data_IF_366338192183
#
_entry.id   IF_366338192183
#
_cell.length_a   1.000
_cell.length_b   1.000
_cell.length_c   1.000
_cell.angle_alpha   90.00
_cell.angle_beta   90.00
_cell.angle_gamma   90.00
#
_symmetry.space_group_name_H-M   'P 1'
#
loop_
_entity.id
_entity.type
_entity.pdbx_description
1 polymer ?
#
# COMPACT_ATOMS: atom_id res chain seq x y z
N UNK A 1 0.13 -8.53 -45.40
CA UNK A 1 0.67 -9.55 -44.07
C UNK A 1 0.79 -8.85 -43.02
N UNK A 2 0.31 -8.65 -42.01
CA UNK A 2 0.74 -8.27 -40.73
C UNK A 2 1.05 -9.40 -39.59
N UNK A 3 2.16 -8.55 -39.10
CA UNK A 3 2.65 -9.88 -38.23
C UNK A 3 2.47 -9.53 -36.83
N UNK A 4 1.61 -11.20 -36.77
CA UNK A 4 1.83 -12.01 -35.15
C UNK A 4 2.02 -10.99 -34.33
N UNK A 5 0.60 -10.19 -33.68
CA UNK A 5 0.53 -9.99 -32.24
C UNK A 5 -0.80 -10.47 -31.34
N UNK A 6 -1.63 -12.15 -31.84
CA UNK A 6 -2.38 -12.55 -31.36
C UNK A 6 -1.33 -13.73 -31.00
N UNK A 7 -0.48 -14.37 -31.57
CA UNK A 7 0.08 -15.37 -30.71
C UNK A 7 0.72 -15.64 -29.31
N UNK A 8 0.81 -14.45 -28.60
CA UNK A 8 1.79 -14.31 -27.07
C UNK A 8 0.14 -14.12 -26.10
N UNK A 9 -0.77 -13.13 -26.73
CA UNK A 9 -1.73 -13.57 -25.34
C UNK A 9 -2.63 -15.08 -25.73
N UNK A 10 -2.58 -15.83 -26.86
CA UNK A 10 -2.94 -16.91 -26.76
C UNK A 10 -2.51 -18.38 -26.38
N UNK A 11 -0.97 -17.81 -26.49
CA UNK A 11 0.09 -18.63 -25.65
C UNK A 11 -0.08 -18.51 -24.01
N UNK A 12 -0.31 -17.32 -23.36
CA UNK A 12 -0.68 -17.06 -22.23
C UNK A 12 -1.70 -17.54 -21.38
N UNK A 13 -3.12 -17.58 -22.71
CA UNK A 13 -4.17 -17.81 -21.62
C UNK A 13 -4.43 -19.55 -21.87
N UNK A 14 -3.24 -20.18 -22.64
CA UNK A 14 -3.13 -21.60 -23.25
C UNK A 14 -2.27 -22.05 -21.60
N UNK A 15 -1.29 -21.35 -21.65
CA UNK A 15 -0.69 -21.69 -19.99
C UNK A 15 -1.64 -21.71 -18.78
N UNK A 16 -2.60 -20.55 -18.91
CA UNK A 16 -3.60 -20.66 -17.68
C UNK A 16 -4.20 -21.60 -17.50
N UNK A 17 -5.13 -22.19 -18.56
CA UNK A 17 -5.88 -22.59 -18.66
C UNK A 17 -5.42 -24.70 -18.64
N UNK A 18 -4.29 -24.81 -19.03
CA UNK A 18 -2.97 -26.15 -18.88
C UNK A 18 -2.95 -25.95 -17.25
N UNK A 19 -2.59 -24.98 -16.49
CA UNK A 19 -2.51 -24.72 -14.99
C UNK A 19 -3.53 -25.36 -14.38
N UNK A 20 -4.42 -24.52 -14.69
CA UNK A 20 -5.74 -25.00 -14.04
C UNK A 20 -6.38 -25.75 -14.29
N UNK A 21 -6.15 -26.46 -15.41
CA UNK A 21 -6.74 -28.31 -15.58
C UNK A 21 -5.78 -29.31 -14.61
N UNK A 22 -4.66 -29.22 -14.74
CA UNK A 22 -3.56 -29.86 -14.16
C UNK A 22 -4.21 -29.58 -12.08
N UNK A 23 -4.08 -28.74 -11.60
CA UNK A 23 -4.28 -28.11 -10.24
C UNK A 23 -5.72 -28.28 -9.87
N UNK A 24 -6.97 -27.89 -10.44
CA UNK A 24 -7.97 -28.17 -10.27
C UNK A 24 -9.01 -29.01 -11.09
N UNK A 25 -9.50 -28.68 -12.48
CA UNK A 25 -10.39 -29.41 -13.44
C UNK A 25 -10.27 -28.15 -15.00
N UNK A 26 -9.58 -29.21 -16.08
CA UNK A 26 -10.31 -28.48 -16.93
C UNK A 26 -11.80 -28.45 -17.41
N UNK A 27 -11.86 -27.41 -18.14
CA UNK A 27 -12.72 -26.68 -18.84
C UNK A 27 -13.68 -25.71 -17.71
N UNK A 28 -13.17 -25.46 -16.64
CA UNK A 28 -13.79 -24.26 -15.71
C UNK A 28 -13.78 -23.04 -16.50
N UNK A 29 -14.60 -21.99 -16.84
CA UNK A 29 -14.20 -20.52 -17.27
C UNK A 29 -13.78 -20.11 -16.34
N UNK A 30 -12.77 -19.11 -16.62
CA UNK A 30 -11.93 -17.94 -16.16
C UNK A 30 -12.74 -16.50 -16.42
N UNK A 31 -13.24 -15.96 -15.33
CA UNK A 31 -13.50 -14.69 -15.47
C UNK A 31 -12.72 -13.43 -14.77
N UNK A 32 -11.97 -12.47 -15.60
CA UNK A 32 -10.90 -12.02 -15.44
C UNK A 32 -11.99 -10.81 -14.42
N UNK A 33 -10.90 -10.60 -12.98
CA UNK A 33 -10.95 -9.37 -12.67
C UNK A 33 -11.06 -8.27 -12.70
N UNK A 34 -11.57 -6.59 -12.42
CA UNK A 34 -10.86 -5.73 -12.88
C UNK A 34 -9.28 -5.89 -12.97
N UNK A 35 -8.32 -5.26 -14.18
CA UNK A 35 -6.94 -4.45 -13.62
C UNK A 35 -6.76 -3.50 -12.57
N UNK A 36 -5.69 -3.38 -11.75
CA UNK A 36 -5.46 -2.07 -11.29
C UNK A 36 -4.08 -1.61 -11.93
N UNK A 37 -3.05 -0.80 -10.59
CA UNK A 37 -2.22 -0.53 -11.20
C UNK A 37 -1.23 -1.42 -11.26
N UNK A 38 -1.14 -2.33 -10.67
CA UNK A 38 -0.08 -3.99 -10.90
C UNK A 38 -0.15 -4.55 -12.20
N UNK A 39 0.63 -5.27 -12.55
CA UNK A 39 0.94 -5.94 -13.51
C UNK A 39 -0.04 -7.31 -13.71
N UNK A 40 0.39 -7.91 -12.25
CA UNK A 40 -0.41 -8.48 -12.13
C UNK A 40 -2.37 -8.62 -12.39
N UNK A 41 -2.81 -10.03 -12.66
CA UNK A 41 -4.48 -10.47 -12.97
C UNK A 41 -4.37 -11.51 -12.34
N UNK A 42 -5.61 -11.07 -12.22
CA UNK A 42 -6.80 -12.45 -11.47
C UNK A 42 -8.16 -12.57 -12.12
N UNK A 43 -8.18 -14.04 -11.87
CA UNK A 43 -9.19 -14.55 -12.49
C UNK A 43 -9.91 -15.59 -11.74
N UNK A 44 -11.40 -15.02 -11.69
CA UNK A 44 -12.11 -15.87 -10.62
C UNK A 44 -12.55 -17.20 -11.48
N UNK A 45 -12.10 -18.50 -10.98
CA UNK A 45 -13.09 -20.10 -11.01
C UNK A 45 -14.10 -19.84 -11.17
N UNK A 46 -15.32 -19.82 -11.74
CA UNK A 46 -16.36 -19.50 -12.13
C UNK A 46 -16.70 -21.54 -10.90
N UNK A 47 -17.88 -21.01 -10.53
CA UNK A 47 -18.39 -21.92 -9.30
C UNK A 47 -16.91 -22.71 -8.40
N UNK A 48 -16.37 -22.12 -8.08
CA UNK A 48 -15.31 -22.13 -7.05
C UNK A 48 -14.91 -21.09 -6.13
N UNK A 49 -14.60 -21.13 -4.97
CA UNK A 49 -13.92 -20.25 -4.25
C UNK A 49 -13.05 -19.78 -4.15
N UNK A 50 -12.40 -19.99 -5.75
CA UNK A 50 -11.05 -19.37 -5.81
C UNK A 50 -10.43 -18.68 -7.22
N UNK A 51 -9.53 -18.13 -6.93
CA UNK A 51 -8.95 -17.31 -7.95
C UNK A 51 -7.09 -17.98 -8.28
N UNK A 52 -7.29 -17.61 -10.10
CA UNK A 52 -5.97 -17.60 -10.57
C UNK A 52 -5.21 -16.27 -10.74
N UNK A 53 -4.20 -16.49 -10.04
CA UNK A 53 -3.23 -15.47 -10.41
C UNK A 53 -2.20 -15.50 -11.26
N UNK A 54 -2.30 -14.20 -12.03
CA UNK A 54 -1.26 -14.23 -13.54
C UNK A 54 -0.18 -13.34 -13.08
N UNK A 55 0.43 -13.35 -12.60
CA UNK A 55 1.90 -12.73 -11.86
C UNK A 55 2.86 -12.57 -12.90
N UNK A 56 3.61 -11.86 -13.96
CA UNK A 56 4.07 -12.09 -14.97
C UNK A 56 6.04 -12.01 -14.31
N UNK A 57 6.49 -12.74 -14.67
CA UNK A 57 7.49 -12.97 -14.09
C UNK A 57 8.84 -12.22 -14.42
N UNK A 58 8.78 -11.62 -14.81
CA UNK A 58 9.87 -10.47 -15.97
C UNK A 58 9.77 -8.71 -14.71
N UNK A 59 8.47 -8.80 -14.40
CA UNK A 59 8.16 -7.91 -13.78
C UNK A 59 7.44 -7.72 -12.41
N UNK A 60 6.89 -9.01 -12.18
CA UNK A 60 6.14 -8.96 -10.89
C UNK A 60 6.18 -10.57 -10.73
N UNK A 61 7.22 -11.30 -9.77
CA UNK A 61 8.02 -12.05 -9.50
C UNK A 61 6.79 -12.84 -8.59
N UNK A 62 6.21 -14.02 -8.29
CA UNK A 62 5.42 -14.93 -7.61
C UNK A 62 6.08 -15.07 -6.61
N UNK A 63 7.53 -15.38 -6.37
CA UNK A 63 8.19 -16.02 -4.90
C UNK A 63 8.34 -14.62 -4.01
N UNK A 64 7.73 -13.21 -4.08
CA UNK A 64 8.01 -12.42 -2.90
C UNK A 64 6.05 -12.66 -2.26
N UNK A 65 5.47 -12.72 -2.79
CA UNK A 65 4.10 -12.94 -2.41
C UNK A 65 3.91 -14.75 -1.86
N UNK A 66 4.35 -15.78 -2.26
CA UNK A 66 4.51 -16.94 -1.45
C UNK A 66 4.71 -17.25 -0.39
N UNK A 67 6.27 -16.01 -0.02
CA UNK A 67 6.95 -15.77 0.82
C UNK A 67 6.35 -15.75 1.90
N UNK A 68 5.84 -14.26 1.94
CA UNK A 68 5.17 -13.03 3.01
C UNK A 68 3.88 -13.88 3.24
N UNK A 69 2.92 -14.81 2.06
CA UNK A 69 1.70 -15.66 2.45
C UNK A 69 2.19 -16.69 3.28
N UNK A 70 3.54 -17.35 3.42
CA UNK A 70 3.55 -17.93 4.73
C UNK A 70 3.93 -17.57 5.91
N UNK A 71 4.91 -16.43 5.95
CA UNK A 71 5.04 -15.71 7.50
C UNK A 71 3.90 -14.96 7.87
N UNK A 72 2.61 -14.69 7.29
CA UNK A 72 1.47 -14.27 7.64
C UNK A 72 0.44 -15.37 7.97
N UNK A 73 0.88 -16.38 7.06
CA UNK A 73 -0.65 -17.66 7.59
C UNK A 73 0.44 -18.52 9.04
N UNK A 74 2.00 -18.75 9.08
CA UNK A 74 2.38 -18.80 10.20
C UNK A 74 2.01 -17.99 11.75
N UNK A 75 2.03 -16.56 11.68
CA UNK A 75 1.23 -16.03 12.47
C UNK A 75 -0.33 -16.28 12.33
N UNK A 76 -1.00 -17.00 11.90
CA UNK A 76 -2.44 -17.28 11.87
C UNK A 76 -3.15 -15.65 11.85
N UNK A 77 -2.77 -15.29 10.79
CA UNK A 77 -3.48 -14.12 10.06
C UNK A 77 -3.83 -14.91 8.95
N UNK A 78 -4.80 -14.38 8.45
CA UNK A 78 -6.04 -14.55 6.92
C UNK A 78 -5.11 -13.92 5.75
N UNK A 79 -4.44 -14.84 4.98
CA UNK A 79 -4.01 -14.16 3.88
C UNK A 79 -5.01 -15.48 2.35
N UNK A 80 -4.64 -14.98 1.53
CA UNK A 80 -5.27 -16.61 0.58
C UNK A 80 -4.60 -17.79 0.83
N UNK A 81 -5.07 -18.82 1.04
CA UNK A 81 -4.40 -20.19 1.07
C UNK A 81 -4.01 -20.41 -0.54
N UNK A 82 -2.85 -20.55 -0.71
CA UNK A 82 -1.79 -20.61 -1.79
C UNK A 82 -1.81 -22.61 -1.92
N UNK A 83 -2.73 -22.47 -3.19
CA UNK A 83 -3.24 -23.99 -3.31
C UNK A 83 -2.63 -25.18 -4.73
N UNK A 84 -1.42 -24.14 -5.18
CA UNK A 84 -0.44 -24.53 -6.21
C UNK A 84 -0.56 -23.72 -6.89
N UNK A 85 0.93 -23.43 -7.06
CA UNK A 85 1.88 -22.86 -8.04
C UNK A 85 3.19 -23.01 -8.72
N UNK A 86 3.21 -22.42 -9.62
CA UNK A 86 4.58 -22.44 -10.56
C UNK A 86 5.18 -20.89 -10.74
N UNK A 87 6.08 -20.88 -9.80
CA UNK A 87 7.28 -19.79 -9.64
C UNK A 87 7.67 -19.04 -11.25
N UNK A 88 8.00 -20.06 -12.05
CA UNK A 88 8.42 -20.21 -12.78
C UNK A 88 8.06 -19.50 -14.34
N UNK A 89 6.63 -19.78 -14.48
CA UNK A 89 5.42 -19.75 -15.03
C UNK A 89 4.58 -18.26 -14.53
N UNK A 90 4.62 -18.08 -13.47
CA UNK A 90 4.35 -16.54 -12.72
C UNK A 90 2.73 -17.10 -12.20
N UNK A 91 2.15 -18.36 -12.28
CA UNK A 91 0.88 -18.62 -12.15
C UNK A 91 0.92 -19.26 -10.69
N UNK A 92 -0.15 -19.08 -10.01
CA UNK A 92 -0.77 -19.42 -8.55
C UNK A 92 -2.01 -19.82 -9.00
N UNK A 93 -2.60 -20.71 -8.06
CA UNK A 93 -3.94 -20.99 -7.73
C UNK A 93 -4.40 -20.79 -6.18
N UNK A 94 -5.29 -19.51 -5.85
CA UNK A 94 -5.22 -19.29 -4.20
C UNK A 94 -6.67 -18.91 -3.91
N UNK A 95 -7.25 -19.41 -2.91
CA UNK A 95 -7.95 -18.69 -2.20
C UNK A 95 -8.88 -17.57 -2.82
N UNK A 96 -10.16 -17.47 -2.86
CA UNK A 96 -11.13 -16.05 -2.74
C UNK A 96 -11.71 -15.89 -1.79
N UNK A 97 -11.45 -14.81 -1.27
CA UNK A 97 -12.23 -14.18 0.20
C UNK A 97 -13.29 -13.32 -0.48
N UNK A 98 -13.96 -13.70 -1.80
CA UNK A 98 -14.81 -12.87 -2.57
C UNK A 98 -14.74 -11.83 -2.63
N UNK A 99 -15.93 -10.67 -1.82
CA UNK A 99 -16.55 -9.09 -2.60
C UNK A 99 -16.09 -8.11 -0.87
N UNK A 100 -15.89 -8.76 0.28
CA UNK A 100 -16.80 -8.28 1.37
C UNK A 100 -14.99 -7.21 1.39
N UNK A 101 -14.49 -6.40 0.51
CA UNK A 101 -13.63 -5.74 1.29
C UNK A 101 -13.89 -4.43 2.18
N UNK A 102 -13.46 -3.66 3.18
CA UNK A 102 -13.51 -2.76 4.08
C UNK A 102 -14.23 -1.68 3.17
N UNK A 103 -13.80 -0.99 2.40
CA UNK A 103 -14.43 0.10 1.61
C UNK A 103 -15.94 -0.19 1.45
N UNK A 104 -16.52 -1.63 0.67
CA UNK A 104 -17.42 -1.85 0.32
C UNK A 104 -18.45 -2.09 1.28
N UNK A 105 -17.83 -2.34 2.67
CA UNK A 105 -18.86 -3.06 3.45
C UNK A 105 -18.94 -1.31 4.42
N UNK A 106 -17.85 -0.41 4.43
CA UNK A 106 -18.48 0.35 4.71
C UNK A 106 -19.11 1.57 3.76
N UNK A 107 -19.14 1.38 2.68
CA UNK A 107 -20.11 2.29 1.74
C UNK A 107 -21.31 1.86 1.75
N UNK A 108 -21.76 0.13 2.55
CA UNK A 108 -22.98 -0.44 2.53
C UNK A 108 -23.57 -0.05 3.93
N UNK A 109 -22.48 0.55 4.89
CA UNK A 109 -23.21 1.32 5.78
C UNK A 109 -22.99 0.34 7.02
N UNK A 110 -22.24 -0.66 6.70
CA UNK A 110 -21.16 -1.23 8.44
C UNK A 110 -20.64 -0.57 9.28
N UNK A 111 -20.66 -0.93 10.84
CA UNK A 111 -20.30 0.29 11.80
C UNK A 111 -19.08 0.00 10.86
N UNK A 112 -18.02 1.44 11.25
CA UNK A 112 -17.10 1.65 10.93
C UNK A 112 -15.83 0.95 12.01
N UNK A 113 -16.25 1.24 13.54
CA UNK A 113 -15.24 0.93 14.50
C UNK A 113 -15.24 -0.82 14.99
N UNK A 114 -16.01 -1.30 14.04
CA UNK A 114 -15.79 -2.66 14.56
C UNK A 114 -14.89 -3.53 13.66
N UNK A 115 -14.60 -2.80 12.45
CA UNK A 115 -14.15 -3.03 10.84
C UNK A 115 -12.70 -2.67 11.26
N UNK A 116 -12.33 -1.20 12.28
CA UNK A 116 -10.84 -0.91 12.40
C UNK A 116 -10.37 -1.63 13.33
N UNK A 117 -11.23 -1.98 14.46
CA UNK A 117 -10.91 -2.26 15.92
C UNK A 117 -9.95 -3.78 15.68
N UNK A 118 -11.02 -4.48 14.68
CA UNK A 118 -10.35 -5.73 14.25
C UNK A 118 -9.13 -5.71 13.26
N UNK A 119 -9.03 -4.63 12.22
CA UNK A 119 -7.80 -4.65 11.84
C UNK A 119 -6.47 -4.10 12.78
N UNK A 120 -6.86 -3.17 13.48
CA UNK A 120 -5.55 -2.85 14.57
C UNK A 120 -5.68 -3.89 15.09
N UNK A 121 -6.48 -4.97 15.61
CA UNK A 121 -6.31 -6.06 15.94
C UNK A 121 -5.22 -6.84 15.62
N UNK A 122 -5.62 -7.27 14.16
CA UNK A 122 -4.35 -8.07 13.27
C UNK A 122 -3.05 -7.08 13.19
N UNK A 123 -3.32 -6.23 13.04
CA UNK A 123 -1.69 -5.42 13.20
C UNK A 123 -1.03 -5.70 14.11
N UNK A 124 -1.85 -5.73 15.58
CA UNK A 124 -1.16 -5.75 16.82
C UNK A 124 -0.51 -7.29 17.06
N UNK A 125 -1.13 -8.31 16.03
CA UNK A 125 -0.69 -9.60 15.96
C UNK A 125 0.48 -9.48 15.42
N UNK A 126 -0.03 -9.00 14.07
CA UNK A 126 1.11 -9.26 13.29
C UNK A 126 2.84 -8.79 13.39
N UNK A 127 2.47 -7.59 14.44
CA UNK A 127 3.57 -6.75 15.00
C UNK A 127 4.05 -6.96 16.12
N UNK A 128 3.29 -8.40 17.00
CA UNK A 128 3.96 -8.94 18.14
C UNK A 128 5.45 -10.26 17.71
N UNK A 129 5.04 -10.22 16.73
CA UNK A 129 5.89 -11.82 16.06
C UNK A 129 7.00 -11.25 16.42
N UNK A 130 8.22 -12.11 16.63
CA UNK A 130 9.59 -12.21 16.60
C UNK A 130 10.10 -11.34 15.50
N UNK A 131 10.88 -10.47 15.65
CA UNK A 131 11.79 -9.84 14.84
C UNK A 131 12.30 -10.29 14.14
N UNK A 132 13.23 -11.66 14.17
CA UNK A 132 13.78 -12.49 13.20
C UNK A 132 12.78 -12.84 12.18
N UNK A 133 11.52 -13.22 12.26
CA UNK A 133 10.69 -13.50 11.53
C UNK A 133 10.80 -12.76 10.20
N UNK A 134 10.39 -11.32 10.47
CA UNK A 134 10.85 -9.99 9.57
C UNK A 134 12.30 -10.27 8.98
N UNK A 135 13.57 -10.69 9.57
CA UNK A 135 14.43 -10.16 9.04
C UNK A 135 14.99 -11.61 7.59
N UNK A 136 14.03 -12.43 7.46
CA UNK A 136 13.71 -12.73 5.98
C UNK A 136 13.89 -11.46 5.01
N UNK A 137 12.62 -10.58 5.01
CA UNK A 137 12.56 -9.76 4.48
C UNK A 137 13.32 -8.73 4.20
N UNK A 138 14.10 -7.78 3.26
CA UNK A 138 14.52 -7.02 2.89
C UNK A 138 14.13 -5.65 4.07
N UNK A 139 14.86 -5.21 4.55
CA UNK A 139 14.57 -3.81 5.29
C UNK A 139 14.27 -2.61 4.60
N UNK A 140 13.22 -1.72 5.34
CA UNK A 140 12.65 -0.63 5.22
C UNK A 140 13.81 0.54 5.81
N UNK A 141 14.81 0.75 5.16
CA UNK A 141 15.99 1.59 5.36
C UNK A 141 15.98 2.80 5.04
N UNK A 142 16.87 3.80 5.72
CA UNK A 142 16.70 4.95 4.68
C UNK A 142 16.94 5.67 3.24
N UNK A 143 17.89 4.70 2.49
CA UNK A 143 17.23 4.44 0.94
C UNK A 143 16.39 4.67 0.51
N UNK A 144 15.57 3.26 1.15
CA UNK A 144 14.32 3.15 0.77
C UNK A 144 12.71 4.45 1.11
N UNK A 145 13.25 4.62 2.50
CA UNK A 145 12.50 5.68 2.72
C UNK A 145 12.73 7.26 1.95
N UNK A 146 13.84 7.67 1.81
CA UNK A 146 14.44 8.64 1.15
C UNK A 146 13.94 8.78 -0.27
N UNK A 147 14.06 7.16 -1.13
CA UNK A 147 13.92 7.03 -2.19
C UNK A 147 12.16 7.53 -2.68
N UNK A 148 11.37 7.10 -1.83
CA UNK A 148 10.39 7.27 -1.84
C UNK A 148 9.49 8.65 -0.78
N UNK A 149 10.36 9.27 -0.11
CA UNK A 149 10.31 10.91 0.06
C UNK A 149 10.54 11.93 -1.35
N UNK A 150 11.48 11.51 -2.06
CA UNK A 150 12.17 12.33 -3.33
C UNK A 150 10.87 12.20 -4.18
N UNK A 151 9.83 11.21 -3.90
CA UNK A 151 8.88 11.28 -5.56
C UNK A 151 7.72 12.48 -4.81
N UNK A 152 7.78 13.17 -3.60
CA UNK A 152 7.71 14.92 -3.50
C UNK A 152 8.00 15.49 -4.39
N UNK A 153 9.35 15.95 -4.18
CA UNK A 153 9.77 16.82 -4.96
C UNK A 153 10.05 16.50 -6.49
N UNK A 154 9.89 15.36 -6.75
CA UNK A 154 10.23 15.12 -7.70
C UNK A 154 8.83 14.82 -8.84
N UNK A 155 7.62 14.74 -8.37
CA UNK A 155 6.43 14.26 -8.85
C UNK A 155 5.18 15.32 -8.58
N UNK A 156 5.30 15.79 -6.93
CA UNK A 156 4.18 16.73 -6.72
C UNK A 156 4.90 18.16 -7.04
N UNK A 157 5.34 18.51 -6.83
CA UNK A 157 6.17 19.94 -6.76
C UNK A 157 6.22 20.44 -8.12
N UNK A 158 6.87 19.77 -8.99
CA UNK A 158 6.97 19.94 -10.77
C UNK A 158 5.35 20.87 -10.71
N UNK A 159 4.42 20.50 -10.01
CA UNK A 159 2.79 20.96 -10.63
C UNK A 159 2.98 22.28 -10.15
N UNK A 160 3.36 22.73 -8.92
CA UNK A 160 3.39 24.48 -8.40
C UNK A 160 4.54 25.15 -9.16
N UNK A 161 6.20 24.57 -9.40
CA UNK A 161 6.89 25.40 -9.31
C UNK A 161 7.47 25.30 -10.70
N UNK A 162 6.81 24.27 -11.55
CA UNK A 162 7.47 23.44 -12.66
C UNK A 162 8.94 22.63 -12.69
N UNK A 163 9.09 21.78 -13.39
CA UNK A 163 10.53 21.06 -13.46
C UNK A 163 11.55 21.77 -13.15
N UNK A 164 12.15 22.65 -13.61
CA UNK A 164 13.66 22.86 -12.94
C UNK A 164 13.28 23.59 -12.08
N UNK A 165 12.91 24.38 -11.61
CA UNK A 165 12.84 25.24 -10.51
C UNK A 165 12.81 23.74 -9.10
N UNK A 166 11.86 22.81 -9.25
CA UNK A 166 11.74 21.45 -8.66
C UNK A 166 13.34 20.95 -8.32
N UNK A 167 14.00 20.71 -9.46
CA UNK A 167 14.80 19.78 -9.78
C UNK A 167 16.15 21.22 -8.89
N UNK A 168 16.23 22.33 -8.82
CA UNK A 168 17.22 22.73 -8.05
C UNK A 168 16.86 22.78 -6.38
N UNK A 169 15.80 22.39 -6.29
CA UNK A 169 15.30 22.63 -4.52
C UNK A 169 15.92 21.03 -4.18
N UNK A 170 15.47 20.07 -4.75
CA UNK A 170 15.89 18.48 -4.59
C UNK A 170 16.86 18.35 -3.49
N UNK A 171 18.04 18.84 -3.85
CA UNK A 171 19.16 18.66 -3.03
C UNK A 171 18.73 19.53 -1.35
N UNK A 172 18.33 20.17 -1.63
CA UNK A 172 18.38 20.85 -0.12
C UNK A 172 16.76 20.13 0.47
N UNK A 173 15.77 19.86 -0.08
CA UNK A 173 14.40 19.24 -0.11
C UNK A 173 15.43 17.79 0.81
N UNK A 174 15.88 16.95 -0.06
CA UNK A 174 16.49 15.56 0.31
C UNK A 174 17.48 15.97 1.36
N UNK A 175 18.18 16.91 1.55
CA UNK A 175 18.76 17.46 3.13
C UNK A 175 18.44 17.07 4.46
N UNK A 176 17.19 18.10 3.83
CA UNK A 176 16.15 18.20 5.12
C UNK A 176 15.69 16.29 5.90
N UNK A 177 15.68 15.76 4.71
CA UNK A 177 15.12 14.11 5.56
C UNK A 177 16.00 13.90 5.92
N UNK A 178 17.68 13.88 5.51
CA UNK A 178 18.67 13.37 6.72
C UNK A 178 18.39 13.81 7.89
N UNK A 179 17.98 12.71 8.68
CA UNK A 179 18.01 12.70 10.48
C UNK A 179 16.59 12.85 10.84
N UNK A 180 15.76 13.09 9.76
CA UNK A 180 14.04 13.51 9.97
C UNK A 180 13.70 11.85 10.63
N UNK A 181 13.91 10.50 9.68
CA UNK A 181 13.76 9.03 9.86
C UNK A 181 14.82 8.02 10.17
N UNK A 182 16.35 8.72 10.82
CA UNK A 182 17.38 8.18 11.00
C UNK A 182 16.58 7.16 11.86
N UNK A 183 16.04 7.31 13.02
CA UNK A 183 15.77 6.36 14.50
C UNK A 183 14.74 5.31 13.48
N UNK A 184 13.68 5.90 12.73
CA UNK A 184 12.76 5.13 12.18
C UNK A 184 13.30 3.98 11.16
N UNK A 185 14.27 4.36 10.47
CA UNK A 185 15.16 3.51 9.54
C UNK A 185 15.83 2.48 9.79
N UNK A 186 16.21 2.34 11.00
CA UNK A 186 17.20 1.56 12.07
C UNK A 186 16.09 0.36 12.58
N UNK A 187 14.48 0.39 12.83
CA UNK A 187 13.86 -0.14 13.64
C UNK A 187 13.77 -1.46 12.67
N UNK A 188 13.96 -2.55 13.29
CA UNK A 188 14.04 -3.78 12.84
C UNK A 188 12.91 -4.61 13.75
N UNK A 189 11.50 -4.16 14.21
CA UNK A 189 10.36 -4.24 15.00
C UNK A 189 9.74 -5.37 14.30
N UNK A 190 9.19 -5.10 12.66
CA UNK A 190 7.95 -5.78 12.73
C UNK A 190 7.87 -5.75 11.06
N UNK A 191 7.32 -7.02 10.69
CA UNK A 191 7.06 -7.08 9.42
C UNK A 191 6.03 -5.96 9.25
N UNK A 192 6.16 -5.07 8.15
CA UNK A 192 5.74 -3.72 7.43
C UNK A 192 5.30 -4.30 6.04
N UNK A 193 3.80 -4.45 6.04
CA UNK A 193 3.31 -4.79 4.64
C UNK A 193 3.13 -3.67 4.00
N UNK A 194 3.14 -1.98 4.71
CA UNK A 194 2.72 -1.03 3.64
C UNK A 194 1.40 -0.79 3.07
N UNK A 195 0.86 -1.04 2.64
CA UNK A 195 -0.72 -0.83 2.03
C UNK A 195 -1.35 -1.91 2.95
N UNK A 196 -1.40 -1.58 4.16
CA UNK A 196 -2.37 -1.90 5.50
C UNK A 196 -3.77 -0.27 5.17
N UNK A 197 -4.51 -0.81 4.11
CA UNK A 197 -5.58 0.24 4.40
C UNK A 197 -7.00 -0.27 3.96
N UNK A 198 -7.96 0.24 4.26
CA UNK A 198 -9.06 -0.07 3.71
C UNK A 198 -9.64 -0.50 2.47
N UNK A 199 -9.16 -0.49 1.49
CA UNK A 199 -9.02 -1.81 -0.02
C UNK A 199 -8.50 -2.53 0.64
N UNK A 200 -7.34 -3.12 1.07
CA UNK A 200 -6.61 -4.10 0.94
C UNK A 200 -6.85 -5.58 2.01
N UNK A 201 -8.34 -4.65 2.70
CA UNK A 201 -8.43 -5.38 3.95
C UNK A 201 -9.98 -5.86 3.53
N UNK A 202 -10.16 -7.20 4.06
CA UNK A 202 -11.60 -8.49 3.91
C UNK A 202 -12.05 -8.70 5.05
N UNK A 203 -13.37 -8.44 5.25
CA UNK A 203 -13.99 -8.59 6.36
C UNK A 203 -14.39 -10.83 5.98
N UNK A 204 -13.69 -11.97 6.12
CA UNK A 204 -14.23 -13.10 5.89
C UNK A 204 -14.94 -13.87 6.88
N UNK A 205 -15.79 -13.97 6.73
CA UNK A 205 -17.12 -15.10 6.94
C UNK A 205 -16.71 -16.19 7.52
N UNK A 206 -17.22 -17.01 8.59
CA UNK A 206 -17.32 -18.26 9.38
C UNK A 206 -15.62 -18.13 9.28
N UNK A 207 -14.83 -17.52 9.86
CA UNK A 207 -13.92 -17.12 10.75
C UNK A 207 -13.81 -16.02 11.49
N UNK A 208 -12.99 -16.28 12.61
CA UNK A 208 -12.90 -15.44 13.99
C UNK A 208 -11.81 -15.20 14.54
N UNK A 209 -12.24 -14.15 15.43
CA UNK A 209 -11.24 -13.19 15.86
C UNK A 209 -10.16 -12.17 14.72
N UNK A 210 -8.80 -12.10 14.76
CA UNK A 210 -8.00 -11.28 13.77
C UNK A 210 -8.26 -12.13 12.76
N UNK A 211 -8.56 -13.57 12.48
CA UNK A 211 -8.62 -14.19 11.32
C UNK A 211 -9.86 -13.91 10.32
N UNK A 212 -10.85 -13.26 11.34
CA UNK A 212 -11.80 -12.52 10.45
C UNK A 212 -11.51 -10.94 9.08
N UNK A 213 -10.08 -11.09 9.45
CA UNK A 213 -9.22 -9.94 8.70
C UNK A 213 -8.44 -10.46 7.86
N UNK A 214 -9.12 -10.55 6.58
CA UNK A 214 -8.77 -11.08 5.40
C UNK A 214 -7.54 -9.77 5.11
N UNK A 215 -6.14 -10.45 4.77
CA UNK A 215 -5.33 -9.21 4.21
C UNK A 215 -4.71 -9.65 2.50
N UNK A 216 -4.63 -8.55 1.79
CA UNK A 216 -4.28 -8.44 0.36
C UNK A 216 -2.89 -7.66 0.45
N UNK A 217 -2.88 -7.82 -0.73
CA UNK A 217 -1.68 -7.10 -1.29
C UNK A 217 -0.37 -6.79 0.08
N UNK A 218 -0.01 -7.58 0.25
CA UNK A 218 1.31 -7.79 1.65
C UNK A 218 2.46 -8.49 0.51
N UNK A 219 2.96 -8.61 -0.64
CA UNK A 219 3.73 -9.44 -1.64
C UNK A 219 5.19 -7.98 -1.12
N UNK A 220 4.66 -7.30 -0.67
CA UNK A 220 5.56 -5.62 -0.93
C UNK A 220 6.45 -5.14 0.47
N UNK A 221 6.16 -6.23 1.24
CA UNK A 221 6.28 -6.63 2.69
C UNK A 221 7.83 -6.19 3.25
N UNK A 222 7.77 -5.42 4.47
CA UNK A 222 9.57 -5.22 4.50
C UNK A 222 9.71 -5.59 6.03
N UNK A 223 10.93 -5.32 6.64
CA UNK A 223 11.50 -5.15 7.96
C UNK A 223 11.77 -4.08 8.66
N UNK A 224 10.85 -3.22 9.43
CA UNK A 224 10.80 -1.90 9.75
C UNK A 224 10.20 -1.60 11.03
N UNK A 225 9.74 -0.48 10.96
CA UNK A 225 8.95 0.12 12.34
C UNK A 225 7.04 -0.34 12.39
N UNK A 226 7.38 -0.56 13.25
CA UNK A 226 5.82 -0.87 13.67
C UNK A 226 4.64 0.34 13.23
N UNK A 227 5.16 1.22 13.40
CA UNK A 227 4.22 2.66 13.70
C UNK A 227 3.58 2.42 12.26
N UNK A 228 4.37 2.22 10.90
CA UNK A 228 4.02 2.64 9.78
C UNK A 228 2.81 2.43 9.25
N UNK A 229 2.27 0.17 9.54
CA UNK A 229 1.10 0.30 8.81
C UNK A 229 -0.06 0.98 9.78
N UNK A 230 0.26 1.10 11.11
CA UNK A 230 -0.78 1.56 11.90
C UNK A 230 -1.13 2.99 11.38
N UNK A 231 -0.18 3.86 11.45
CA UNK A 231 -0.28 5.25 10.46
C UNK A 231 -1.27 5.04 9.05
N UNK A 232 -0.56 4.18 8.48
CA UNK A 232 -1.11 3.79 7.13
C UNK A 232 -2.42 3.61 6.99
N UNK A 233 -3.40 3.23 8.25
CA UNK A 233 -4.55 2.78 8.67
C UNK A 233 -5.23 3.91 9.23
N UNK A 234 -4.48 4.77 9.92
CA UNK A 234 -5.52 5.83 10.86
C UNK A 234 -5.33 6.94 10.02
N UNK A 235 -4.49 7.32 8.87
CA UNK A 235 -4.29 8.34 7.84
C UNK A 235 -4.47 8.11 6.93
N UNK A 236 -5.56 7.23 6.58
CA UNK A 236 -5.88 6.55 4.46
C UNK A 236 -6.13 7.68 4.07
N UNK A 237 -5.53 7.78 2.61
CA UNK A 237 -5.77 8.47 1.54
C UNK A 237 -7.07 8.13 1.19
N UNK A 238 -7.35 7.32 1.06
CA UNK A 238 -8.62 7.03 0.48
C UNK A 238 -10.04 6.88 1.73
N UNK A 239 -9.66 7.23 2.56
CA UNK A 239 -10.96 7.29 3.45
C UNK A 239 -10.71 8.50 5.09
N UNK A 240 -11.86 9.08 5.37
CA UNK A 240 -11.57 9.94 6.48
C UNK A 240 -12.03 8.86 7.95
N UNK A 241 -11.13 9.25 8.58
CA UNK A 241 -10.92 8.49 9.86
C UNK A 241 -11.59 9.48 10.83
N UNK A 242 -12.52 9.57 11.54
CA UNK A 242 -12.47 10.75 12.46
C UNK A 242 -12.05 10.72 13.46
N UNK A 243 -11.11 11.45 14.15
CA UNK A 243 -10.06 12.02 15.60
C UNK A 243 -10.47 11.21 16.43
N UNK A 244 -11.67 11.05 16.79
CA UNK A 244 -11.86 10.39 18.26
C UNK A 244 -11.95 8.95 17.78
N UNK A 245 -11.91 8.62 16.78
CA UNK A 245 -11.95 6.95 16.34
C UNK A 245 -9.93 6.57 16.06
N UNK A 246 -9.67 7.68 15.24
CA UNK A 246 -7.96 7.48 15.53
C UNK A 246 -7.60 7.25 16.92
N UNK A 247 -7.83 8.37 17.55
CA UNK A 247 -7.14 8.62 19.13
C UNK A 247 -7.83 6.81 19.91
N UNK A 248 -8.58 6.55 19.70
CA UNK A 248 -8.83 5.43 19.99
C UNK A 248 -8.45 4.33 19.60
N UNK A 249 -8.53 4.16 18.77
CA UNK A 249 -7.33 2.95 17.89
C UNK A 249 -6.07 2.90 18.27
N UNK A 250 -5.68 4.22 17.62
CA UNK A 250 -4.23 4.27 18.91
C UNK A 250 -3.69 3.63 20.27
N UNK A 251 -4.79 3.93 21.04
CA UNK A 251 -4.66 3.53 22.62
C UNK A 251 -4.93 2.02 22.37
N UNK A 252 -5.48 1.61 21.42
CA UNK A 252 -6.36 0.11 21.64
C UNK A 252 -5.21 -0.49 21.17
N UNK A 253 -3.93 -0.41 19.96
CA UNK A 253 -2.80 -0.91 20.15
C UNK A 253 -2.18 -0.68 20.42
N UNK A 254 -1.21 0.26 21.08
CA UNK A 254 -0.65 0.66 22.42
C UNK A 254 -0.58 0.07 23.83
N UNK A 255 -2.29 -0.25 23.57
CA UNK A 255 -2.94 -0.91 24.92
C UNK A 255 -2.23 -2.50 24.90
N UNK A 256 -2.23 -3.31 23.70
CA UNK A 256 -1.65 -4.56 22.98
C UNK A 256 -0.40 -5.16 22.95
N UNK A 257 0.49 -3.69 22.86
CA UNK A 257 1.64 -3.75 22.59
C UNK A 257 2.30 -2.87 23.26
N UNK A 258 2.29 -3.27 25.19
CA UNK A 258 2.90 -2.70 26.42
C UNK A 258 4.20 -2.38 26.67
N UNK A 259 4.58 -3.67 25.45
CA UNK A 259 6.39 -3.33 25.67
C UNK A 259 6.82 -2.19 24.47
N UNK A 260 5.91 -1.24 24.13
CA UNK A 260 6.42 -0.36 23.30
C UNK A 260 6.95 0.80 24.11
N UNK A 261 8.18 1.55 23.51
CA UNK A 261 8.09 2.59 24.17
C UNK A 261 6.81 3.50 23.67
N UNK A 262 6.29 4.69 24.12
CA UNK A 262 5.09 5.09 23.71
C UNK A 262 5.98 6.05 22.92
N UNK A 263 6.54 7.12 24.06
CA UNK A 263 6.98 8.48 22.78
C UNK A 263 8.27 8.06 21.60
N UNK A 264 8.94 7.31 21.87
CA UNK A 264 9.45 6.58 20.57
C UNK A 264 8.29 6.18 19.38
N UNK A 265 7.52 5.72 19.86
CA UNK A 265 6.45 5.13 19.01
C UNK A 265 5.81 6.37 17.97
N UNK A 266 5.64 7.54 19.05
CA UNK A 266 4.73 8.53 18.58
C UNK A 266 5.79 9.14 17.87
N UNK A 267 6.95 9.37 17.90
CA UNK A 267 7.75 9.92 17.24
C UNK A 267 8.04 9.35 15.96
N UNK A 268 8.26 8.02 15.86
CA UNK A 268 8.50 7.35 15.02
C UNK A 268 6.92 7.42 13.71
N UNK A 269 6.14 7.18 14.34
CA UNK A 269 5.05 7.50 13.70
C UNK A 269 4.21 9.01 13.09
N UNK A 270 5.15 9.88 13.91
CA UNK A 270 4.68 11.73 13.31
C UNK A 270 5.69 11.65 11.85
N UNK A 271 7.33 11.22 11.91
CA UNK A 271 8.02 11.38 11.01
C UNK A 271 7.88 10.49 10.02
N UNK A 272 7.08 9.64 9.97
CA UNK A 272 6.87 8.56 9.17
C UNK A 272 5.41 8.83 8.36
N UNK A 273 4.36 9.52 9.11
CA UNK A 273 3.17 10.11 8.26
C UNK A 273 3.66 11.39 7.47
N UNK A 274 4.37 12.04 7.68
CA UNK A 274 5.19 13.15 6.94
C UNK A 274 5.78 12.45 5.14
N UNK A 275 6.79 11.51 5.90
CA UNK A 275 7.18 11.00 5.02
C UNK A 275 6.01 9.75 3.78
N UNK A 276 5.17 9.37 4.56
CA UNK A 276 4.42 8.49 3.45
C UNK A 276 3.31 9.33 3.15
N UNK A 277 2.78 10.53 3.65
CA UNK A 277 2.28 11.51 2.74
C UNK A 277 2.55 11.88 1.63
N UNK A 278 3.83 12.97 1.91
CA UNK A 278 4.56 13.59 0.36
C UNK A 278 5.19 12.27 -0.64
N UNK A 279 5.41 10.83 -0.14
CA UNK A 279 5.53 10.03 -0.64
C UNK A 279 3.71 9.75 -1.89
N UNK A 280 3.09 9.49 -1.26
CA UNK A 280 1.93 9.49 -1.59
C UNK A 280 1.12 10.65 -2.79
N UNK A 281 1.81 11.74 -2.44
CA UNK A 281 1.30 12.90 -2.70
C UNK A 281 1.64 13.24 -4.18
N UNK A 282 3.48 12.67 -4.22
CA UNK A 282 3.94 12.02 -5.54
C UNK A 282 3.97 11.11 -6.56
N UNK A 283 3.31 9.79 -5.60
CA UNK A 283 3.18 8.65 -6.33
C UNK A 283 2.14 8.76 -7.10
N UNK A 284 0.72 9.20 -6.65
CA UNK A 284 -0.96 9.36 -7.29
C UNK A 284 -0.55 10.50 -8.85
N UNK A 285 0.49 11.51 -8.40
CA UNK A 285 0.65 12.23 -9.81
C UNK A 285 1.61 11.71 -10.46
N UNK A 286 2.45 10.82 -10.40
CA UNK A 286 3.29 9.89 -11.28
C UNK A 286 2.45 8.54 -11.57
N UNK A 287 1.56 8.15 -10.90
CA UNK A 287 0.12 7.25 -11.63
C UNK A 287 -0.68 8.07 -12.75
N UNK A 288 -0.71 8.87 -12.33
CA UNK A 288 -1.92 9.61 -12.95
C UNK A 288 -0.99 10.63 -14.59
N UNK A 289 -0.08 10.88 -14.68
CA UNK A 289 0.47 11.24 -15.28
C UNK A 289 1.56 9.97 -16.72
N UNK A 290 2.00 9.73 -16.00
CA UNK A 290 2.47 8.28 -16.49
C UNK A 290 2.03 7.47 -17.09
N UNK A 291 1.56 6.78 -15.93
CA UNK A 291 0.43 5.44 -15.82
C UNK A 291 -1.16 5.33 -16.32
N UNK A 292 -1.73 6.52 -16.62
CA UNK A 292 -2.70 7.31 -17.40
C UNK A 292 -3.91 6.90 -16.08
N UNK A 293 -2.96 6.44 -14.71
CA UNK A 293 -4.57 5.98 -13.48
C UNK A 293 -5.02 7.66 -13.13
N UNK A 294 -5.58 8.50 -13.54
CA UNK A 294 -5.85 9.63 -13.17
C UNK A 294 -7.37 9.63 -11.93
N UNK A 295 -7.89 7.89 -11.90
CA UNK A 295 -8.43 7.80 -10.42
C UNK A 295 -7.69 8.28 -9.60
N UNK A 296 -6.72 8.17 -9.11
CA UNK A 296 -5.71 8.88 -7.48
C UNK A 296 -5.67 10.32 -7.40
N UNK A 297 -5.48 11.07 -8.48
CA UNK A 297 -5.53 12.38 -8.42
C UNK A 297 -6.51 13.02 -7.38
N UNK A 298 -7.51 11.92 -7.54
CA UNK A 298 -9.21 12.24 -6.59
C UNK A 298 -8.57 12.20 -5.22
N UNK A 299 -7.67 11.66 -4.59
CA UNK A 299 -7.29 11.49 -3.37
C UNK A 299 -6.23 12.82 -3.00
N UNK A 300 -5.52 13.54 -3.85
CA UNK A 300 -5.08 14.51 -3.16
C UNK A 300 -4.85 15.43 -2.42
N UNK A 301 -6.28 15.94 -2.32
CA UNK A 301 -6.50 16.92 -1.15
C UNK A 301 -6.71 16.41 0.10
N UNK A 302 -7.07 15.35 0.28
CA UNK A 302 -7.28 14.35 1.49
C UNK A 302 -5.69 14.41 2.28
N UNK A 303 -4.57 13.51 1.25
CA UNK A 303 -3.17 13.42 1.34
C UNK A 303 -2.68 14.97 1.94
N UNK A 304 -2.47 16.05 1.47
CA UNK A 304 -2.16 17.36 1.15
C UNK A 304 -2.85 17.56 2.49
N UNK A 305 -4.19 17.79 2.93
CA UNK A 305 -4.39 17.61 4.53
C UNK A 305 -3.63 17.03 5.49
N UNK A 306 -3.79 16.05 5.30
CA UNK A 306 -2.90 15.19 6.01
C UNK A 306 -1.39 15.04 5.78
N UNK A 307 -0.68 15.48 5.16
CA UNK A 307 0.50 16.56 4.87
C UNK A 307 0.72 17.71 5.55
N UNK A 308 0.02 18.54 5.78
CA UNK A 308 -0.04 19.49 6.51
C UNK A 308 -0.09 19.34 7.84
N UNK A 309 -0.92 18.18 8.44
CA UNK A 309 -1.48 18.24 9.71
C UNK A 309 -0.06 17.24 10.36
N UNK A 310 0.72 16.46 9.61
CA UNK A 310 1.85 16.26 10.18
C UNK A 310 2.90 16.69 10.60
N UNK A 311 3.06 17.82 9.17
CA UNK A 311 4.04 19.04 9.25
C UNK A 311 3.78 19.93 10.53
N UNK A 312 2.86 20.33 11.26
CA UNK A 312 2.46 20.69 12.41
C UNK A 312 3.76 20.51 13.72
N UNK A 313 4.10 19.31 13.98
CA UNK A 313 4.60 18.69 14.85
C UNK A 313 6.21 19.63 14.89
N UNK A 314 6.45 20.12 16.17
CA UNK A 314 7.71 20.57 16.19
C UNK A 314 9.11 19.88 15.10
N UNK A 315 9.27 18.51 15.10
CA UNK A 315 10.47 17.75 14.49
C UNK A 315 10.59 18.22 13.34
N UNK A 316 9.28 18.63 12.26
CA UNK A 316 8.72 18.61 11.38
C UNK A 316 8.83 20.53 11.00
N UNK A 317 9.15 21.35 11.62
CA UNK A 317 8.82 22.69 11.64
C UNK A 317 10.28 22.75 10.34
N UNK A 318 10.91 22.51 10.49
CA UNK A 318 11.91 22.42 9.66
C UNK A 318 11.90 22.28 7.79
N UNK A 319 11.31 21.22 7.42
CA UNK A 319 10.26 21.13 6.71
C UNK A 319 9.34 21.67 6.07
N UNK A 320 8.43 21.90 6.96
CA UNK A 320 7.18 22.90 6.76
C UNK A 320 8.01 24.66 6.56
N UNK A 321 9.05 24.65 7.10
CA UNK A 321 9.08 26.53 6.76
C UNK A 321 9.92 26.48 5.35
N UNK A 322 10.61 25.21 5.08
CA UNK A 322 11.53 25.45 3.88
C UNK A 322 10.34 25.48 2.65
N UNK A 323 9.21 24.52 2.64
CA UNK A 323 7.83 24.48 1.88
C UNK A 323 7.36 25.45 1.85
N UNK A 324 7.05 26.44 2.87
CA UNK A 324 6.73 27.61 3.04
C UNK A 324 7.81 28.62 2.60
N UNK A 325 8.73 28.72 2.19
CA UNK A 325 9.58 29.47 1.21
C UNK A 325 9.77 29.38 0.13
N UNK A 326 9.95 28.19 0.03
CA UNK A 326 10.05 27.88 -1.59
C UNK A 326 8.73 27.26 -2.45
N UNK A 327 8.00 26.75 -2.06
CA UNK A 327 6.76 26.52 -2.89
C UNK A 327 5.75 26.98 -2.63
N UNK A 328 5.12 28.09 -3.18
CA UNK A 328 4.08 29.13 -3.08
C UNK A 328 2.71 27.64 -3.74
N UNK A 329 2.27 28.35 -2.64
CA UNK A 329 0.82 27.74 -2.83
C UNK A 329 0.30 26.60 -2.29
N UNK A 330 1.66 25.34 -1.97
CA UNK A 330 1.70 24.27 -1.91
C UNK A 330 0.51 23.63 -0.81
N UNK A 331 0.45 24.84 0.25
CA UNK A 331 -0.99 24.67 1.14
C UNK A 331 -2.52 24.42 0.88
N UNK A 332 -2.53 24.32 -0.72
CA UNK A 332 -3.96 24.63 -1.26
C UNK A 332 -3.95 23.67 -2.48
N UNK A 333 -5.25 23.47 -2.46
CA UNK A 333 -5.31 22.19 -3.80
C UNK A 333 -5.19 22.83 -4.93
N UNK A 334 -4.32 21.55 -5.41
CA UNK A 334 -3.66 22.10 -6.78
C UNK A 334 -5.59 22.44 -7.69
N UNK A 335 -4.75 23.50 -8.47
CA UNK A 335 -5.94 23.81 -9.53
C UNK A 335 -6.20 23.23 -10.33
N UNK A 336 -7.97 23.14 -10.49
CA UNK A 336 -8.50 22.63 -11.80
C UNK A 336 -7.44 22.32 -12.91
N UNK A 337 -7.49 23.55 -13.29
CA UNK A 337 -6.78 23.44 -14.74
C UNK A 337 -5.50 22.22 -14.92
N UNK A 338 -5.06 22.48 -13.40
CA UNK A 338 -3.83 21.75 -13.52
C UNK A 338 -3.87 20.34 -13.38
N UNK A 339 -4.68 20.09 -12.61
CA UNK A 339 -5.54 18.14 -12.91
C UNK A 339 -6.06 17.77 -14.35
N UNK A 340 -6.73 19.06 -14.69
CA UNK A 340 -7.12 18.42 -15.87
C UNK A 340 -5.74 18.52 -17.41
N UNK A 341 -4.75 19.24 -17.09
CA UNK A 341 -3.33 18.97 -17.79
C UNK A 341 -3.08 17.78 -17.74
N UNK A 342 -3.24 17.32 -16.24
CA UNK A 342 -2.37 16.03 -16.30
C UNK A 342 -3.25 14.64 -17.22
N UNK A 343 -4.86 15.01 -17.38
CA UNK A 343 -5.70 14.26 -18.20
C UNK A 343 -5.30 14.33 -19.65
N UNK A 344 -5.23 15.71 -19.79
CA UNK A 344 -4.86 15.93 -21.41
C UNK A 344 -3.72 15.49 -22.27
N UNK A 345 -2.51 15.11 -21.05
CA UNK A 345 -1.52 14.66 -21.75
C UNK A 345 -1.11 13.09 -21.39
N UNK A 346 -2.28 12.14 -21.26
CA UNK A 346 -2.71 10.77 -20.78
C UNK A 346 -3.11 10.21 -22.37
N UNK A 347 -3.33 11.25 -23.05
CA UNK A 347 -4.07 10.48 -24.39
C UNK A 347 -2.93 10.77 -25.84
#
# INVERSE_FOLDING_TARGET
MNPVLTSQTDARAQMREAFVADHWHAGVQLQALPADASARRYFRLAGADLLLMDSPPQSEPLRPYLRVAELLRELGLSVPRVLAADEAAGLALIEDFGHSTYTRLLAAGHAEAPLYELAVDCLAQLHAAPAEQGAVLPAYDDKRLADEFALFIDWYAPLLLGAAPSSSLRAAYMGLFDGLCDDAAQRREALVLRDFHVDNLMLLDGRSGVAACGLLDFQDALHGACAYDLMSLLEDARRDVPRELQAQLLQRYLAQRPELDQAAFMHDYAVLAAQRHAKVLGIFVRLGQRDGKLGYLAHLPRVLRLFREALERPALHPLRDFLDCHLEGWRDDLPVAVIDGLRGQSL
#
